data_IF_764009515778
#
_entry.id   IF_764009515778
#
_cell.length_a   1.000
_cell.length_b   1.000
_cell.length_c   1.000
_cell.angle_alpha   90.00
_cell.angle_beta   90.00
_cell.angle_gamma   90.00
#
_symmetry.space_group_name_H-M   'P 1'
#
loop_
_entity.id
_entity.type
_entity.pdbx_description
1 polymer ?
#
# COMPACT_ATOMS: atom_id res chain seq x y z
N UNK A 1 4.93 4.18 92.83
CA UNK A 1 4.74 3.71 91.76
C UNK A 1 3.46 4.23 90.97
N UNK A 2 4.41 5.38 89.35
CA UNK A 2 3.65 6.33 89.20
C UNK A 2 3.20 5.91 87.89
N UNK A 3 1.52 5.61 87.49
CA UNK A 3 1.40 4.97 86.17
C UNK A 3 1.13 6.22 85.72
N UNK A 4 2.30 6.41 84.25
CA UNK A 4 1.70 6.98 83.44
C UNK A 4 1.25 6.36 82.41
N UNK A 5 -0.31 7.31 82.29
CA UNK A 5 -1.40 7.44 81.39
C UNK A 5 -0.75 8.38 80.00
N UNK A 6 -0.57 7.13 79.13
CA UNK A 6 -0.08 7.45 77.70
C UNK A 6 -1.01 7.80 76.83
N UNK A 7 -1.44 9.17 76.49
CA UNK A 7 -2.64 9.85 76.11
C UNK A 7 -2.61 9.16 74.67
N UNK A 8 -3.12 8.42 73.66
CA UNK A 8 -3.39 8.18 72.38
C UNK A 8 -4.32 9.33 72.14
N UNK A 9 -3.67 10.31 71.05
CA UNK A 9 -3.57 10.73 69.67
C UNK A 9 -4.83 10.30 68.98
N UNK A 10 -6.28 11.15 69.07
CA UNK A 10 -7.27 10.78 68.42
C UNK A 10 -6.60 11.45 66.73
N UNK A 11 -6.89 10.77 65.98
CA UNK A 11 -6.37 11.23 64.91
C UNK A 11 -7.97 11.56 64.25
N UNK A 12 -7.87 12.94 64.25
CA UNK A 12 -9.20 13.76 63.81
C UNK A 12 -9.47 13.46 62.74
N UNK A 13 -10.79 12.85 62.05
CA UNK A 13 -11.09 12.49 61.12
C UNK A 13 -11.64 13.86 60.13
N UNK A 14 -10.47 14.81 59.53
CA UNK A 14 -10.81 15.84 58.91
C UNK A 14 -11.88 15.60 57.77
N UNK A 15 -13.22 15.77 57.88
CA UNK A 15 -13.94 16.03 56.92
C UNK A 15 -13.44 16.93 55.60
N UNK A 16 -14.05 16.24 54.28
CA UNK A 16 -13.83 17.30 53.43
C UNK A 16 -14.45 18.30 53.70
N UNK A 17 -13.95 19.39 53.33
CA UNK A 17 -15.31 20.75 52.46
C UNK A 17 -15.31 21.05 51.88
N UNK A 18 -16.88 21.48 51.42
CA UNK A 18 -17.62 21.47 50.33
C UNK A 18 -16.93 21.83 49.04
N UNK A 19 -16.34 22.94 49.42
CA UNK A 19 -14.59 23.82 48.41
C UNK A 19 -13.89 22.70 48.34
N UNK A 20 -13.53 22.19 48.87
CA UNK A 20 -12.56 21.12 48.51
C UNK A 20 -12.48 19.97 47.97
N UNK A 21 -14.24 19.78 47.68
CA UNK A 21 -14.55 18.70 46.66
C UNK A 21 -14.81 19.41 45.67
N UNK A 22 -15.38 20.59 45.43
CA UNK A 22 -16.24 21.68 44.47
C UNK A 22 -14.30 21.71 43.13
N UNK A 23 -13.24 21.88 44.30
CA UNK A 23 -12.21 22.27 43.85
C UNK A 23 -11.59 21.41 42.88
N UNK A 24 -11.71 19.94 43.73
CA UNK A 24 -11.20 18.81 43.26
C UNK A 24 -11.95 17.65 42.10
N UNK A 25 -13.15 18.03 42.32
CA UNK A 25 -13.79 17.76 40.70
C UNK A 25 -13.36 18.76 39.62
N UNK A 26 -13.66 20.10 39.71
CA UNK A 26 -12.88 20.92 38.95
C UNK A 26 -11.88 20.24 38.39
N UNK A 27 -11.09 20.20 38.99
CA UNK A 27 -9.35 20.16 38.53
C UNK A 27 -9.53 18.63 37.47
N UNK A 28 -9.73 17.57 38.33
CA UNK A 28 -10.38 16.31 37.80
C UNK A 28 -11.10 16.18 36.37
N UNK A 29 -11.90 16.86 36.24
CA UNK A 29 -12.46 17.17 35.18
C UNK A 29 -11.54 17.75 33.83
N UNK A 30 -10.74 18.65 34.44
CA UNK A 30 -9.34 19.09 33.17
C UNK A 30 -8.71 18.57 32.65
N UNK A 31 -8.40 17.47 34.16
CA UNK A 31 -7.03 16.51 33.62
C UNK A 31 -7.78 15.92 32.48
N UNK A 32 -8.74 15.18 32.81
CA UNK A 32 -9.85 13.74 31.89
C UNK A 32 -10.11 14.90 30.51
N UNK A 33 -10.27 15.53 30.39
CA UNK A 33 -10.62 16.46 28.97
C UNK A 33 -8.97 16.44 27.98
N UNK A 34 -7.68 17.32 28.99
CA UNK A 34 -6.51 16.91 28.38
C UNK A 34 -6.56 16.15 27.92
N UNK A 35 -6.34 14.94 28.78
CA UNK A 35 -5.97 13.56 28.92
C UNK A 35 -7.02 12.71 27.37
N UNK A 36 -8.09 12.93 27.78
CA UNK A 36 -8.73 12.00 26.18
C UNK A 36 -8.33 13.60 25.18
N UNK A 37 -8.19 14.66 25.27
CA UNK A 37 -7.55 15.07 23.70
C UNK A 37 -6.07 14.69 23.27
N UNK A 38 -5.32 14.44 24.15
CA UNK A 38 -4.11 13.99 23.81
C UNK A 38 -4.44 12.38 23.32
N UNK A 39 -5.38 11.97 23.90
CA UNK A 39 -5.04 10.08 23.29
C UNK A 39 -6.13 9.69 22.41
N UNK A 40 -6.94 10.84 21.90
CA UNK A 40 -7.70 11.13 20.46
C UNK A 40 -6.40 11.47 19.37
N UNK A 41 -5.91 12.76 19.72
CA UNK A 41 -5.14 12.56 18.79
C UNK A 41 -3.52 11.56 18.42
N UNK A 42 -3.40 11.35 19.18
CA UNK A 42 -2.74 9.91 19.62
C UNK A 42 -3.30 8.88 18.41
N UNK A 43 -4.33 8.52 18.49
CA UNK A 43 -4.90 7.64 17.84
C UNK A 43 -5.31 7.86 16.16
N UNK A 44 -5.89 8.92 15.64
CA UNK A 44 -5.59 9.46 14.81
C UNK A 44 -4.04 9.85 14.18
N UNK A 45 -3.16 9.96 14.51
CA UNK A 45 -2.11 9.89 14.26
C UNK A 45 -1.52 8.53 13.75
N UNK A 46 -1.60 6.75 14.71
CA UNK A 46 -1.71 6.00 14.69
C UNK A 46 -2.30 5.56 13.35
N UNK A 47 -3.72 5.48 12.98
CA UNK A 47 -4.69 5.35 12.03
C UNK A 47 -3.71 6.33 10.75
N UNK A 48 -3.63 7.20 10.72
CA UNK A 48 -2.70 8.11 9.74
C UNK A 48 -0.94 7.51 8.95
N UNK A 49 -0.64 6.88 10.03
CA UNK A 49 0.79 5.97 9.99
C UNK A 49 0.58 4.71 9.47
N UNK A 50 -0.52 4.34 9.97
CA UNK A 50 -0.66 2.65 9.40
C UNK A 50 -1.43 2.85 7.40
N UNK A 51 -2.29 3.89 7.09
CA UNK A 51 -2.42 4.04 6.38
C UNK A 51 -1.45 4.51 5.04
N UNK A 52 -0.79 5.11 5.49
CA UNK A 52 0.46 5.50 4.68
C UNK A 52 1.31 4.47 4.58
N UNK A 53 1.67 3.40 5.96
CA UNK A 53 2.61 2.24 5.68
C UNK A 53 1.95 1.28 4.27
N UNK A 54 0.27 0.91 4.88
CA UNK A 54 0.10 -0.02 3.89
C UNK A 54 -0.58 0.74 2.89
N UNK A 55 -0.46 2.03 2.30
CA UNK A 55 0.12 2.24 0.93
C UNK A 55 1.09 2.09 0.25
N UNK A 56 1.86 2.71 0.91
CA UNK A 56 3.90 2.47 0.40
C UNK A 56 4.10 0.76 0.84
N UNK A 57 3.69 -0.07 1.19
CA UNK A 57 3.80 -1.52 0.86
C UNK A 57 3.02 -2.20 -0.24
N UNK A 58 2.18 -1.54 -0.25
CA UNK A 58 1.15 -2.08 -1.52
C UNK A 58 2.21 -1.23 -2.80
N UNK A 59 2.40 0.03 -2.90
CA UNK A 59 3.15 0.27 -3.91
C UNK A 59 4.24 -0.25 -3.94
N UNK A 60 5.45 -0.64 -3.13
CA UNK A 60 6.59 -1.38 -3.49
C UNK A 60 6.38 -2.79 -4.07
N UNK A 61 5.40 -3.07 -3.40
CA UNK A 61 5.19 -4.82 -4.21
C UNK A 61 4.60 -4.64 -4.99
N UNK A 62 3.55 -3.67 -6.16
CA UNK A 62 3.67 -3.62 -7.26
C UNK A 62 5.12 -3.05 -8.37
N UNK A 63 5.66 -2.13 -7.78
CA UNK A 63 7.18 -2.11 -8.11
C UNK A 63 7.66 -3.26 -8.11
N UNK A 64 8.09 -3.96 -7.07
CA UNK A 64 8.80 -5.50 -7.36
C UNK A 64 8.89 -6.22 -8.33
N UNK A 65 7.39 -6.43 -7.83
CA UNK A 65 6.95 -7.14 -9.06
C UNK A 65 7.58 -7.38 -10.78
N UNK A 66 6.80 -5.66 -10.81
CA UNK A 66 7.07 -5.46 -12.20
C UNK A 66 8.50 -4.88 -12.95
N UNK A 67 9.70 -5.20 -11.78
CA UNK A 67 11.31 -4.81 -11.92
C UNK A 67 11.53 -6.18 -11.79
N UNK A 68 11.36 -7.36 -10.98
CA UNK A 68 11.25 -8.67 -11.72
C UNK A 68 11.35 -9.53 -12.46
N UNK A 69 10.34 -8.75 -13.62
CA UNK A 69 9.70 -9.69 -14.39
C UNK A 69 10.48 -8.62 -15.96
N UNK A 70 10.24 -6.82 -15.60
CA UNK A 70 11.13 -6.48 -16.70
C UNK A 70 12.61 -6.77 -16.71
N UNK A 71 13.14 -6.20 -15.73
CA UNK A 71 14.88 -7.01 -15.31
C UNK A 71 15.33 -8.19 -16.28
N UNK A 72 14.50 -9.29 -16.42
CA UNK A 72 14.75 -10.41 -16.94
C UNK A 72 13.69 -10.78 -18.18
N UNK A 73 13.51 -10.01 -18.95
CA UNK A 73 12.45 -9.76 -19.94
C UNK A 73 13.36 -9.34 -21.18
N UNK A 74 13.06 -10.37 -22.07
CA UNK A 74 13.47 -10.43 -23.50
C UNK A 74 12.80 -9.48 -24.49
N UNK A 75 11.19 -8.99 -23.99
CA UNK A 75 10.47 -7.85 -24.78
C UNK A 75 9.32 -8.05 -23.78
N UNK A 76 9.22 -6.41 -24.21
CA UNK A 76 8.07 -5.73 -22.97
C UNK A 76 7.41 -4.90 -24.49
N UNK A 77 6.10 -5.21 -24.04
CA UNK A 77 4.82 -4.45 -24.37
C UNK A 77 4.14 -3.70 -23.61
N UNK A 78 3.39 -2.55 -24.06
CA UNK A 78 1.95 -2.04 -22.90
C UNK A 78 0.76 -2.04 -23.99
N UNK A 79 -0.21 -2.03 -23.56
CA UNK A 79 -1.50 -1.90 -24.92
C UNK A 79 -2.41 -1.79 -23.78
N UNK A 80 -3.10 -1.11 -24.61
CA UNK A 80 -4.29 -0.39 -23.68
C UNK A 80 -5.48 -2.13 -23.60
N UNK A 81 -6.11 -1.58 -22.20
CA UNK A 81 -7.00 -2.58 -21.94
C UNK A 81 -8.26 -2.88 -22.54
N UNK A 82 -9.48 -3.56 -22.10
CA UNK A 82 -10.53 -3.48 -22.28
C UNK A 82 -11.65 -2.55 -21.94
N UNK A 83 -11.29 -1.96 -20.80
CA UNK A 83 -12.06 -0.89 -20.31
C UNK A 83 -10.71 0.55 -20.63
N UNK A 84 -11.97 1.93 -20.62
CA UNK A 84 -11.28 3.15 -20.93
C UNK A 84 -10.14 3.33 -19.93
N UNK A 85 -9.25 3.86 -20.05
CA UNK A 85 -8.06 4.16 -19.17
C UNK A 85 -7.74 2.84 -18.72
N UNK A 86 -8.04 1.04 -18.56
CA UNK A 86 -7.43 0.15 -18.22
C UNK A 86 -5.90 0.04 -19.32
N UNK A 87 -4.91 -0.86 -18.88
CA UNK A 87 -3.86 -0.45 -19.43
C UNK A 87 -3.18 -2.26 -19.27
N UNK A 88 -2.37 -2.97 -19.97
CA UNK A 88 -1.85 -4.14 -20.05
C UNK A 88 -0.34 -4.03 -19.96
N UNK A 89 0.33 -4.63 -19.05
CA UNK A 89 1.83 -4.59 -19.56
C UNK A 89 2.30 -6.13 -19.50
N UNK A 90 3.28 -6.14 -20.59
CA UNK A 90 3.32 -7.46 -20.75
C UNK A 90 4.57 -8.05 -20.85
N UNK A 91 5.27 -8.76 -20.26
CA UNK A 91 6.90 -9.37 -20.52
C UNK A 91 7.15 -10.68 -20.74
N UNK A 92 8.05 -11.21 -21.71
CA UNK A 92 8.33 -12.67 -22.24
C UNK A 92 9.36 -12.61 -21.26
N UNK A 93 9.73 -13.83 -20.33
CA UNK A 93 10.92 -13.51 -19.14
C UNK A 93 11.33 -15.37 -19.74
N UNK A 94 12.44 -15.36 -19.07
CA UNK A 94 13.01 -16.65 -18.99
C UNK A 94 12.77 -16.72 -17.59
N UNK A 95 12.49 -18.58 -17.40
CA UNK A 95 11.87 -19.14 -16.01
C UNK A 95 13.34 -19.14 -15.33
N UNK A 96 12.82 -18.65 -14.04
CA UNK A 96 14.22 -18.88 -13.41
C UNK A 96 14.21 -20.03 -12.31
N UNK A 97 13.51 -20.81 -12.87
CA UNK A 97 13.71 -22.11 -12.53
C UNK A 97 14.80 -23.11 -13.23
N UNK A 98 16.02 -23.11 -12.23
CA UNK A 98 16.92 -23.84 -12.61
C UNK A 98 16.72 -25.52 -13.08
N UNK A 99 15.63 -25.83 -12.91
CA UNK A 99 15.75 -26.86 -14.05
C UNK A 99 14.61 -27.10 -14.83
N UNK A 100 14.42 -25.89 -15.34
CA UNK A 100 13.46 -25.32 -16.76
C UNK A 100 13.67 -24.30 -16.76
N UNK A 101 14.39 -23.49 -18.13
CA UNK A 101 14.78 -22.98 -18.95
C UNK A 101 13.53 -22.65 -19.75
N UNK A 102 12.66 -22.98 -19.49
CA UNK A 102 11.34 -22.83 -20.24
C UNK A 102 11.20 -21.26 -20.51
N UNK A 103 10.75 -20.48 -21.41
CA UNK A 103 10.36 -19.07 -21.44
C UNK A 103 8.98 -19.20 -20.67
N UNK A 104 8.60 -17.73 -19.86
CA UNK A 104 7.29 -17.74 -19.32
C UNK A 104 6.65 -16.36 -19.67
N UNK A 105 5.40 -15.94 -19.60
CA UNK A 105 4.95 -14.53 -20.46
C UNK A 105 4.36 -14.39 -18.71
N UNK A 106 4.41 -12.49 -18.11
CA UNK A 106 4.47 -12.41 -17.12
C UNK A 106 3.37 -11.15 -17.58
N UNK A 107 2.33 -10.68 -16.86
CA UNK A 107 1.74 -9.52 -17.19
C UNK A 107 1.06 -8.71 -15.69
N UNK A 108 1.05 -7.85 -16.09
CA UNK A 108 0.37 -6.51 -15.21
C UNK A 108 -0.65 -6.39 -15.03
N UNK A 109 -1.73 -5.80 -15.26
CA UNK A 109 -3.39 -5.37 -15.82
C UNK A 109 -4.13 -4.23 -14.63
N UNK A 110 -3.81 -3.11 -15.07
CA UNK A 110 -4.16 -1.75 -14.35
C UNK A 110 -5.69 -1.73 -14.83
N UNK A 111 -6.55 -1.60 -14.18
CA UNK A 111 -7.76 -1.07 -14.55
C UNK A 111 -8.56 -0.02 -13.48
N UNK A 112 -8.78 1.27 -14.27
CA UNK A 112 -9.51 2.42 -12.81
C UNK A 112 -10.76 1.74 -12.54
N UNK A 113 -11.34 0.59 -12.61
CA UNK A 113 -12.99 -0.20 -11.70
C UNK A 113 -11.83 -0.12 -10.44
N UNK A 114 -13.52 0.07 -9.28
CA UNK A 114 -13.24 -0.27 -8.30
C UNK A 114 -12.09 0.69 -7.03
N UNK A 115 -11.89 1.83 -7.88
CA UNK A 115 -11.08 2.72 -7.22
C UNK A 115 -9.46 2.64 -7.55
N UNK A 116 -9.55 1.72 -8.86
CA UNK A 116 -8.09 1.64 -9.50
C UNK A 116 -7.46 0.56 -9.10
N UNK A 117 -6.91 -0.70 -9.32
CA UNK A 117 -6.59 -1.89 -9.09
C UNK A 117 -5.81 -2.55 -9.74
N UNK A 118 -4.29 -2.65 -9.52
CA UNK A 118 -3.28 -3.83 -10.74
C UNK A 118 -3.37 -5.22 -10.03
N UNK A 119 -3.37 -6.19 -11.34
CA UNK A 119 -3.70 -7.28 -10.93
C UNK A 119 -2.03 -7.81 -11.71
N UNK A 120 -1.70 -8.71 -11.24
CA UNK A 120 -0.96 -10.05 -12.18
C UNK A 120 -0.78 -10.94 -12.34
N UNK A 121 -0.70 -11.66 -14.04
CA UNK A 121 -0.99 -13.02 -14.12
C UNK A 121 0.80 -13.52 -14.41
N UNK A 122 1.01 -15.00 -14.60
CA UNK A 122 2.14 -15.46 -14.94
C UNK A 122 1.77 -17.06 -15.65
N UNK A 123 2.55 -17.41 -16.88
CA UNK A 123 2.10 -18.52 -17.71
C UNK A 123 3.62 -19.19 -17.45
N UNK A 124 3.66 -19.84 -17.30
CA UNK A 124 4.97 -21.22 -17.76
C UNK A 124 4.40 -22.50 -17.93
N UNK A 125 4.77 -23.28 -19.32
CA UNK A 125 5.44 -22.69 -20.14
C UNK A 125 4.85 -21.81 -20.54
N UNK A 126 5.76 -20.55 -21.51
CA UNK A 126 5.19 -19.21 -22.03
C UNK A 126 3.60 -19.15 -23.05
N UNK A 127 2.69 -18.52 -22.72
CA UNK A 127 1.70 -18.96 -23.65
C UNK A 127 0.95 -17.49 -23.84
N UNK A 128 0.17 -17.42 -24.88
CA UNK A 128 -0.40 -15.75 -24.68
C UNK A 128 -1.22 -15.70 -23.67
N UNK A 129 -1.16 -14.16 -23.38
CA UNK A 129 -2.23 -13.58 -22.17
C UNK A 129 -2.73 -12.71 -22.66
N UNK A 130 -4.26 -13.50 -22.74
CA UNK A 130 -5.45 -12.51 -22.86
C UNK A 130 -5.70 -11.19 -22.29
N UNK A 131 -5.81 -10.14 -22.93
CA UNK A 131 -6.53 -9.06 -22.05
C UNK A 131 -7.59 -9.43 -21.60
N UNK A 132 -7.77 -9.26 -20.06
CA UNK A 132 -9.18 -9.20 -19.33
C UNK A 132 -10.91 -8.62 -20.07
N UNK A 133 -11.47 -9.63 -20.42
CA UNK A 133 -12.74 -8.59 -20.77
C UNK A 133 -13.73 -9.41 -19.73
N UNK A 134 -14.78 -8.51 -19.65
CA UNK A 134 -15.70 -8.58 -18.32
C UNK A 134 -14.83 -8.73 -17.07
N UNK A 135 -14.00 -8.19 -16.75
CA UNK A 135 -13.64 -8.62 -15.52
C UNK A 135 -12.14 -9.78 -15.21
N UNK A 136 -11.39 -9.14 -14.21
CA UNK A 136 -10.34 -10.10 -14.10
C UNK A 136 -10.84 -11.30 -13.11
N UNK A 137 -10.73 -12.36 -13.76
CA UNK A 137 -11.17 -13.74 -13.34
C UNK A 137 -9.62 -14.77 -13.41
N UNK A 138 -9.72 -15.80 -13.47
CA UNK A 138 -9.37 -16.86 -12.39
C UNK A 138 -7.83 -16.92 -11.80
N UNK A 139 -7.03 -17.08 -13.28
CA UNK A 139 -5.13 -16.94 -12.95
C UNK A 139 -4.39 -15.55 -12.83
N UNK A 140 -5.76 -14.53 -12.18
CA UNK A 140 -4.92 -13.14 -12.37
C UNK A 140 -4.91 -12.81 -10.48
N UNK A 141 -3.93 -12.60 -9.92
CA UNK A 141 -3.42 -12.48 -8.54
C UNK A 141 -3.97 -10.84 -8.06
N UNK A 142 -4.45 -10.53 -7.40
CA UNK A 142 -4.64 -9.07 -6.72
C UNK A 142 -3.66 -8.20 -6.45
N UNK A 143 -2.60 -7.72 -7.09
CA UNK A 143 -1.05 -6.15 -6.02
C UNK A 143 -1.53 -5.79 -5.29
N UNK A 144 -2.80 -4.69 -5.42
CA UNK A 144 -3.14 -3.85 -4.74
C UNK A 144 -4.30 -2.87 -5.59
N UNK A 145 -4.95 -1.85 -4.44
CA UNK A 145 -5.94 -1.17 -4.58
C UNK A 145 -6.15 -0.03 -4.56
N UNK A 146 -6.35 0.99 -4.77
CA UNK A 146 -6.53 2.56 -4.14
C UNK A 146 -5.59 3.36 -5.37
N UNK A 147 -4.92 2.68 -6.71
CA UNK A 147 -4.20 3.43 -7.92
C UNK A 147 -4.75 3.99 -9.06
N UNK A 148 -3.94 5.23 -8.99
CA UNK A 148 -4.57 5.95 -10.08
C UNK A 148 -3.20 6.81 -10.38
N UNK A 149 -3.46 7.00 -11.98
CA UNK A 149 -2.47 7.77 -12.65
C UNK A 149 -1.84 9.07 -12.01
N UNK A 150 -0.49 9.51 -11.52
CA UNK A 150 -0.18 10.32 -11.28
C UNK A 150 -0.13 11.66 -12.06
N UNK A 151 0.14 10.98 -13.22
CA UNK A 151 -0.15 12.40 -14.05
C UNK A 151 -1.24 12.00 -14.98
N UNK A 152 -2.78 13.04 -14.47
CA UNK A 152 -4.19 13.15 -14.81
C UNK A 152 -4.22 13.02 -16.32
N UNK A 153 -2.70 14.45 -17.34
CA UNK A 153 -3.02 14.75 -18.35
C UNK A 153 -2.25 13.37 -19.29
N UNK A 154 -1.65 12.53 -19.20
CA UNK A 154 -1.58 11.34 -19.55
C UNK A 154 -2.69 9.93 -19.14
N UNK A 155 -2.62 9.92 -18.34
CA UNK A 155 -3.94 8.71 -17.77
C UNK A 155 -3.26 7.99 -17.62
N UNK A 156 -1.64 7.43 -17.92
CA UNK A 156 -0.69 6.21 -17.50
C UNK A 156 -0.38 5.49 -16.55
N UNK A 157 -1.00 4.52 -15.77
CA UNK A 157 0.34 4.01 -14.92
C UNK A 157 1.72 3.79 -15.70
N UNK A 158 1.25 2.67 -16.80
CA UNK A 158 2.64 2.55 -17.49
C UNK A 158 2.62 2.67 -18.42
N UNK A 159 3.63 3.24 -19.25
CA UNK A 159 4.69 3.74 -20.41
C UNK A 159 5.89 2.79 -20.43
N UNK A 160 5.56 2.21 -21.56
CA UNK A 160 6.60 1.35 -22.60
C UNK A 160 7.31 2.70 -23.68
N UNK A 161 8.18 3.46 -23.51
CA UNK A 161 8.55 4.53 -24.73
C UNK A 161 9.71 3.84 -25.83
N UNK A 162 10.16 2.49 -25.51
CA UNK A 162 11.06 2.03 -26.44
C UNK A 162 11.25 0.46 -26.15
N UNK A 163 10.25 -0.20 -25.60
CA UNK A 163 10.10 -1.44 -25.68
C UNK A 163 11.40 -2.04 -24.84
N UNK A 164 12.39 -1.41 -24.35
CA UNK A 164 13.78 -1.85 -23.58
C UNK A 164 13.76 -1.49 -22.35
N UNK A 165 12.59 -0.35 -21.53
CA UNK A 165 12.27 -0.07 -20.23
C UNK A 165 10.77 0.12 -20.30
N UNK A 166 10.22 0.22 -18.98
CA UNK A 166 8.65 0.55 -18.71
C UNK A 166 9.24 1.82 -17.81
N UNK A 167 8.26 2.67 -17.83
CA UNK A 167 7.77 3.90 -16.76
C UNK A 167 6.64 3.81 -16.00
N UNK A 168 6.85 3.60 -14.28
CA UNK A 168 5.91 3.29 -13.85
C UNK A 168 5.29 4.92 -13.12
N UNK A 169 4.18 5.17 -12.93
CA UNK A 169 4.15 6.90 -12.72
C UNK A 169 2.47 6.79 -12.43
N UNK A 170 2.72 6.36 -11.04
CA UNK A 170 1.33 6.23 -9.76
C UNK A 170 1.00 6.87 -8.83
N UNK A 171 -0.20 6.96 -8.23
CA UNK A 171 0.12 7.06 -6.67
C UNK A 171 -1.16 5.92 -6.21
N UNK A 172 -0.87 6.02 -4.94
CA UNK A 172 -1.30 5.34 -4.28
C UNK A 172 -2.48 5.55 -2.38
N UNK A 173 -3.52 5.28 -2.83
CA UNK A 173 -4.70 5.99 -2.12
C UNK A 173 -4.18 5.69 -0.54
N UNK A 174 -4.14 6.75 0.56
CA UNK A 174 -3.56 6.42 1.97
C UNK A 174 -4.82 6.63 2.78
N UNK A 175 -5.80 6.24 2.53
CA UNK A 175 -7.18 6.80 3.46
C UNK A 175 -7.24 8.42 2.87
N UNK A 176 -7.52 9.30 3.72
CA UNK A 176 -7.92 10.17 3.80
C UNK A 176 -6.87 11.06 3.78
N UNK A 177 -5.64 10.67 3.45
CA UNK A 177 -4.55 11.47 3.56
C UNK A 177 -3.49 11.29 1.97
N UNK A 178 -2.49 12.42 2.07
CA UNK A 178 -1.64 11.98 0.89
C UNK A 178 -1.34 11.50 0.02
N UNK A 179 -1.40 10.70 -1.34
CA UNK A 179 -0.99 10.00 -1.99
C UNK A 179 0.27 9.17 -1.78
N UNK A 180 0.54 8.15 -1.93
CA UNK A 180 1.86 7.79 -1.79
C UNK A 180 2.43 7.67 -3.26
N UNK A 181 3.26 8.64 -3.80
CA UNK A 181 3.69 9.14 -4.96
C UNK A 181 4.75 8.26 -5.45
N UNK A 182 4.63 7.21 -6.42
CA UNK A 182 5.39 6.17 -7.06
C UNK A 182 5.94 6.66 -8.70
N UNK A 183 7.08 7.32 -9.09
CA UNK A 183 7.97 7.55 -10.32
C UNK A 183 8.88 7.06 -10.39
N UNK A 184 9.30 5.98 -11.28
CA UNK A 184 10.22 4.62 -11.52
C UNK A 184 10.43 4.36 -13.10
N UNK A 185 11.66 3.66 -13.02
CA UNK A 185 11.78 3.56 -14.55
C UNK A 185 12.89 1.94 -14.64
N UNK A 186 12.64 1.08 -14.84
CA UNK A 186 13.06 -0.14 -14.69
C UNK A 186 13.44 -0.39 -16.35
N UNK A 187 14.78 -0.76 -16.28
CA UNK A 187 15.32 -1.23 -17.72
C UNK A 187 15.77 -2.94 -17.93
N UNK A 188 15.28 -3.48 -18.73
CA UNK A 188 15.83 -4.79 -19.09
C UNK A 188 16.67 -4.95 -19.27
N UNK A 189 18.10 -5.94 -18.93
CA UNK A 189 18.89 -6.65 -19.21
C UNK A 189 19.32 -7.11 -20.25
N UNK A 190 18.56 -7.87 -20.89
CA UNK A 190 18.35 -8.88 -22.31
C UNK A 190 18.96 -7.76 -23.15
N UNK A 191 19.53 -8.28 -24.46
CA UNK A 191 19.70 -7.35 -25.69
C UNK A 191 18.86 -7.85 -26.63
N UNK A 192 18.79 -9.17 -26.41
CA UNK A 192 17.93 -9.99 -27.54
C UNK A 192 16.70 -9.59 -27.35
N UNK A 193 15.61 -9.14 -28.37
CA UNK A 193 14.43 -9.36 -28.81
C UNK A 193 13.84 -10.44 -28.82
N UNK A 194 13.06 -11.14 -28.22
CA UNK A 194 12.22 -12.26 -28.43
C UNK A 194 10.64 -12.18 -27.54
N UNK A 195 9.46 -12.01 -28.47
CA UNK A 195 8.07 -11.58 -27.84
C UNK A 195 7.37 -12.65 -27.88
N UNK A 196 7.59 -13.59 -28.84
CA UNK A 196 6.28 -15.04 -29.09
C UNK A 196 6.93 -15.46 -27.84
N UNK A 197 5.70 -17.15 -27.74
CA UNK A 197 4.24 -16.92 -28.06
C UNK A 197 3.86 -15.57 -27.34
N UNK A 198 4.30 -14.71 -26.51
CA UNK A 198 3.40 -13.96 -25.52
C UNK A 198 2.76 -13.08 -26.06
N UNK A 199 3.31 -12.10 -26.68
CA UNK A 199 2.40 -11.13 -27.82
C UNK A 199 3.39 -10.52 -29.33
#
# INVERSE_FOLDING_TARGET
MKLLLKGEAEDGISGFTLIEMLITTGLTLMVIVVAGSVLISGLRAQETSRSVTDAANTAQLIVRSIEAGVKNASAITVTSGATPGSQLLMTRTLSMDPNSIAPSCQAWYYTPDGGGTVYSTKSTPAATILIPMGGVQGAWTLLGTGISPADSATGKVFNAPSGDRVELNFDVAAGLHPYVLIKTMNYRTQTTTVSAPCF
#
